data_IF_732667029284
#
_entry.id   IF_732667029284
#
_cell.length_a   1.000
_cell.length_b   1.000
_cell.length_c   1.000
_cell.angle_alpha   90.00
_cell.angle_beta   90.00
_cell.angle_gamma   90.00
#
_symmetry.space_group_name_H-M   'P 1'
#
loop_
_entity.id
_entity.type
_entity.pdbx_description
1 polymer ?
#
# COMPACT_ATOMS: atom_id res chain seq x y z
N UNK A 1 -5.19 -8.06 -15.29
CA UNK A 1 -6.67 -7.81 -14.95
C UNK A 1 -7.50 -6.92 -16.18
N UNK A 2 -7.10 -7.54 -17.51
CA UNK A 2 -7.75 -7.12 -18.41
C UNK A 2 -9.43 -7.65 -18.66
N UNK A 3 -10.06 -8.37 -17.76
CA UNK A 3 -10.93 -9.23 -17.86
C UNK A 3 -12.28 -8.86 -16.60
N UNK A 4 -11.90 -8.68 -15.47
CA UNK A 4 -12.47 -8.22 -14.24
C UNK A 4 -12.37 -6.95 -13.83
N UNK A 5 -13.49 -6.40 -13.47
CA UNK A 5 -13.62 -4.44 -12.64
C UNK A 5 -13.06 -5.53 -11.32
N UNK A 6 -12.53 -4.29 -10.81
CA UNK A 6 -12.66 -4.10 -8.93
C UNK A 6 -13.99 -3.99 -8.54
N UNK A 7 -14.30 -4.96 -7.83
CA UNK A 7 -15.73 -5.41 -7.60
C UNK A 7 -15.48 -5.64 -5.96
N UNK A 8 -16.80 -5.49 -5.49
CA UNK A 8 -17.06 -5.86 -3.60
C UNK A 8 -16.70 -7.37 -3.69
N UNK A 9 -16.92 -8.38 -4.56
CA UNK A 9 -16.74 -9.51 -4.55
C UNK A 9 -15.45 -9.84 -4.60
N UNK A 10 -14.19 -9.24 -5.34
CA UNK A 10 -13.10 -9.58 -5.44
C UNK A 10 -12.44 -8.85 -4.15
N UNK A 11 -13.30 -7.24 -3.20
CA UNK A 11 -12.43 -6.90 -2.03
C UNK A 11 -12.57 -8.05 -1.32
N UNK A 12 -13.90 -8.83 -0.89
CA UNK A 12 -14.41 -10.05 0.02
C UNK A 12 -13.41 -11.08 -0.43
N UNK A 13 -13.28 -11.44 -1.29
CA UNK A 13 -12.34 -12.97 -1.58
C UNK A 13 -10.89 -11.96 -1.33
N UNK A 14 -10.54 -11.45 -1.35
CA UNK A 14 -9.27 -10.98 -1.25
C UNK A 14 -8.99 -10.45 0.63
N UNK A 15 -9.95 -10.28 0.43
CA UNK A 15 -10.08 -9.93 2.74
C UNK A 15 -9.80 -11.07 3.53
N UNK A 16 -10.83 -12.12 2.51
CA UNK A 16 -10.58 -13.67 3.12
C UNK A 16 -9.01 -14.58 2.97
N UNK A 17 -8.77 -14.10 1.74
CA UNK A 17 -7.47 -14.62 1.68
C UNK A 17 -6.58 -14.39 2.58
N UNK A 18 -6.40 -12.67 3.20
CA UNK A 18 -5.18 -12.63 3.52
C UNK A 18 -5.32 -12.16 5.04
N UNK A 19 -6.35 -12.60 5.34
CA UNK A 19 -7.12 -13.39 6.77
C UNK A 19 -6.71 -14.64 7.59
N UNK A 20 -7.09 -15.69 6.14
CA UNK A 20 -7.14 -17.04 6.35
C UNK A 20 -5.91 -17.91 6.89
N UNK A 21 -4.75 -17.00 6.75
CA UNK A 21 -3.39 -17.58 7.36
C UNK A 21 -2.96 -16.75 8.51
N UNK A 22 -3.92 -15.90 8.98
CA UNK A 22 -3.27 -14.96 10.31
C UNK A 22 -4.27 -15.51 11.28
N UNK A 23 -3.37 -16.14 12.38
CA UNK A 23 -3.46 -17.07 13.34
C UNK A 23 -4.80 -16.27 14.20
N UNK A 24 -5.84 -16.89 14.70
CA UNK A 24 -7.21 -16.31 15.09
C UNK A 24 -6.74 -15.76 16.55
N UNK A 25 -6.57 -14.17 16.43
CA UNK A 25 -6.34 -13.69 17.75
C UNK A 25 -7.64 -13.70 17.94
N UNK A 26 -7.86 -14.38 19.52
CA UNK A 26 -8.75 -14.18 20.26
C UNK A 26 -9.70 -13.09 20.44
N UNK A 27 -10.84 -13.67 20.17
CA UNK A 27 -11.80 -12.12 20.77
C UNK A 27 -13.16 -11.92 20.12
N UNK A 28 -12.40 -11.48 18.32
CA UNK A 28 -13.21 -11.49 17.03
C UNK A 28 -13.68 -12.56 16.33
N UNK A 29 -14.53 -12.93 16.51
CA UNK A 29 -15.65 -13.60 15.16
C UNK A 29 -14.79 -13.06 14.23
N UNK A 30 -13.66 -13.10 13.32
CA UNK A 30 -13.40 -12.43 12.09
C UNK A 30 -14.01 -13.01 11.06
N UNK A 31 -14.68 -12.14 10.79
CA UNK A 31 -16.21 -12.41 9.49
C UNK A 31 -15.05 -11.98 7.86
N UNK A 32 -14.59 -13.37 7.64
CA UNK A 32 -13.47 -13.75 6.70
C UNK A 32 -14.48 -13.21 5.22
N UNK A 33 -13.84 -11.99 4.87
CA UNK A 33 -14.58 -11.74 3.30
C UNK A 33 -15.88 -11.28 3.64
N UNK A 34 -16.37 -10.50 5.02
CA UNK A 34 -17.79 -10.22 5.13
C UNK A 34 -17.84 -8.51 5.87
N UNK A 35 -18.48 -8.12 5.49
CA UNK A 35 -18.64 -6.95 5.68
C UNK A 35 -18.70 -6.72 7.56
N UNK A 36 -18.36 -5.29 8.18
CA UNK A 36 -18.65 -5.78 9.26
C UNK A 36 -19.96 -5.67 9.80
N UNK A 37 -20.28 -6.70 11.20
CA UNK A 37 -21.37 -6.16 12.11
C UNK A 37 -21.60 -5.07 12.83
N UNK A 38 -20.54 -4.77 13.48
CA UNK A 38 -20.22 -3.69 14.87
C UNK A 38 -19.52 -2.82 14.25
N UNK A 39 -19.73 -1.39 15.07
CA UNK A 39 -19.45 -0.22 14.64
C UNK A 39 -17.73 -0.08 14.94
N UNK A 40 -16.99 0.10 13.88
CA UNK A 40 -15.73 0.33 14.49
C UNK A 40 -15.27 1.48 14.21
N UNK A 41 -14.02 1.47 14.26
CA UNK A 41 -13.03 2.87 14.69
C UNK A 41 -11.26 2.57 13.87
N UNK A 42 -11.10 3.81 13.91
CA UNK A 42 -9.59 4.35 13.18
C UNK A 42 -8.80 5.30 14.50
N UNK A 43 -7.37 4.65 14.85
CA UNK A 43 -6.31 5.21 15.38
C UNK A 43 -6.92 5.21 16.93
N UNK A 44 -7.45 4.56 17.95
CA UNK A 44 -7.95 4.05 19.21
C UNK A 44 -8.02 2.98 19.65
N UNK A 45 -8.38 2.45 20.60
CA UNK A 45 -9.15 1.38 21.42
C UNK A 45 -10.59 1.28 21.69
N UNK A 46 -11.10 2.61 21.78
CA UNK A 46 -12.53 2.64 22.11
C UNK A 46 -13.10 3.13 21.52
N UNK A 47 -14.30 3.12 21.42
CA UNK A 47 -14.63 5.04 20.34
C UNK A 47 -14.67 5.88 20.50
N UNK A 48 -14.99 5.93 22.28
CA UNK A 48 -14.84 7.37 23.11
C UNK A 48 -12.81 8.14 22.80
N UNK A 49 -12.16 7.28 22.34
CA UNK A 49 -10.80 7.51 22.41
C UNK A 49 -10.22 7.00 20.55
N UNK A 50 -11.25 6.93 19.54
CA UNK A 50 -10.97 7.14 18.45
C UNK A 50 -10.72 8.36 17.41
N UNK A 51 -9.63 8.33 16.88
CA UNK A 51 -9.36 9.30 16.43
C UNK A 51 -10.18 9.60 14.74
N UNK A 52 -11.06 8.80 14.04
CA UNK A 52 -11.85 9.01 13.38
C UNK A 52 -12.94 7.93 13.67
N UNK A 53 -14.23 8.27 13.30
CA UNK A 53 -15.75 6.75 13.52
C UNK A 53 -15.79 7.15 12.25
N UNK A 54 -15.66 5.60 11.35
CA UNK A 54 -16.09 5.15 9.65
C UNK A 54 -17.32 5.37 9.52
N UNK A 55 -17.85 4.87 8.53
CA UNK A 55 -18.85 4.89 8.08
C UNK A 55 -19.75 4.32 8.75
N UNK A 56 -21.09 4.70 9.88
CA UNK A 56 -22.38 3.98 10.06
C UNK A 56 -22.53 2.62 9.28
N UNK A 57 -22.79 1.53 10.21
CA UNK A 57 -22.85 0.00 9.87
C UNK A 57 -23.94 0.05 8.74
N UNK A 58 -25.00 0.55 8.64
CA UNK A 58 -26.06 0.81 7.74
C UNK A 58 -25.91 1.04 6.39
N UNK A 59 -24.66 2.17 6.34
CA UNK A 59 -24.49 2.93 5.40
C UNK A 59 -23.21 2.30 4.59
N UNK A 60 -22.56 1.16 5.50
CA UNK A 60 -21.23 0.88 4.66
C UNK A 60 -21.69 -0.08 3.54
N UNK A 61 -22.34 -0.72 3.23
CA UNK A 61 -22.41 -1.71 2.25
C UNK A 61 -22.79 -0.67 0.81
N UNK A 62 -23.69 0.39 0.87
CA UNK A 62 -23.93 0.95 0.28
C UNK A 62 -22.87 2.11 -0.44
N UNK A 63 -22.31 2.61 0.80
CA UNK A 63 -21.15 3.32 0.03
C UNK A 63 -19.98 2.73 -0.52
N UNK A 64 -19.54 1.08 0.24
CA UNK A 64 -18.83 0.65 -0.99
C UNK A 64 -19.93 -0.20 -2.49
N UNK A 65 -20.90 -0.29 -2.33
CA UNK A 65 -21.47 -0.28 -3.56
C UNK A 65 -21.48 0.87 -4.85
N UNK A 66 -21.30 2.37 -3.75
CA UNK A 66 -20.80 3.28 -4.64
C UNK A 66 -19.44 3.65 -4.75
N UNK A 67 -18.79 3.44 -4.18
CA UNK A 67 -17.07 3.47 -4.53
C UNK A 67 -17.06 2.43 -5.43
N UNK A 68 -17.38 1.06 -5.59
CA UNK A 68 -17.43 0.48 -6.61
C UNK A 68 -17.90 0.92 -8.17
N UNK A 69 -19.03 1.42 -7.84
CA UNK A 69 -19.68 2.38 -8.85
C UNK A 69 -18.82 3.30 -9.90
N UNK A 70 -18.08 4.28 -8.59
CA UNK A 70 -17.08 5.04 -8.62
C UNK A 70 -15.62 4.69 -9.54
N UNK A 71 -15.02 3.78 -9.12
CA UNK A 71 -14.26 2.87 -9.55
C UNK A 71 -14.22 2.60 -11.07
N UNK A 72 -15.14 2.10 -11.16
CA UNK A 72 -15.53 1.10 -12.72
C UNK A 72 -16.22 2.45 -13.86
N UNK A 73 -16.45 3.49 -13.72
CA UNK A 73 -16.89 4.54 -14.50
C UNK A 73 -16.38 4.29 -15.59
N UNK A 74 -17.28 4.95 -16.70
CA UNK A 74 -16.43 5.82 -17.62
C UNK A 74 -15.34 6.68 -17.49
N UNK A 75 -13.84 6.90 -18.31
CA UNK A 75 -12.80 7.92 -18.17
C UNK A 75 -12.60 8.40 -18.91
N UNK A 76 -12.04 10.11 -18.78
CA UNK A 76 -11.49 10.56 -19.96
C UNK A 76 -10.49 10.93 -20.31
N UNK A 77 -9.24 10.73 -19.33
CA UNK A 77 -7.87 10.68 -19.50
C UNK A 77 -7.44 9.92 -18.18
N UNK A 78 -5.88 9.56 -18.72
CA UNK A 78 -5.15 8.49 -16.87
C UNK A 78 -4.34 10.00 -16.59
N UNK A 79 -3.87 10.82 -16.44
CA UNK A 79 -3.63 11.98 -15.92
C UNK A 79 -3.95 12.27 -14.07
N UNK A 80 -6.05 11.85 -14.21
CA UNK A 80 -6.51 11.79 -13.41
C UNK A 80 -6.60 10.49 -12.44
N UNK A 81 -5.59 9.96 -12.93
CA UNK A 81 -5.91 8.22 -11.83
C UNK A 81 -4.90 8.37 -10.86
N UNK A 82 -4.17 8.96 -10.96
CA UNK A 82 -3.33 9.07 -9.48
C UNK A 82 -3.96 9.54 -8.30
N UNK A 83 -4.95 11.24 -8.83
CA UNK A 83 -5.85 11.42 -7.73
C UNK A 83 -7.32 10.29 -7.39
N UNK A 84 -7.55 9.85 -8.50
CA UNK A 84 -8.88 9.05 -8.42
C UNK A 84 -8.01 7.74 -7.39
N UNK A 85 -6.77 7.57 -7.64
CA UNK A 85 -6.60 6.23 -6.43
C UNK A 85 -6.40 7.03 -4.72
N UNK A 86 -5.82 8.55 -4.89
CA UNK A 86 -6.27 9.29 -3.36
C UNK A 86 -7.47 9.19 -2.79
N UNK A 87 -8.55 9.54 -3.85
CA UNK A 87 -10.00 9.47 -3.59
C UNK A 87 -10.33 8.22 -3.41
N UNK A 88 -10.31 7.08 -3.85
CA UNK A 88 -10.89 5.81 -3.81
C UNK A 88 -9.71 5.54 -2.30
N UNK A 89 -8.22 5.17 -2.10
CA UNK A 89 -8.02 5.54 -0.64
C UNK A 89 -8.57 5.99 0.12
N UNK A 90 -8.77 7.17 0.11
CA UNK A 90 -9.71 7.77 1.25
C UNK A 90 -10.63 7.16 1.59
N UNK A 91 -11.98 6.96 0.46
CA UNK A 91 -13.05 6.66 0.44
C UNK A 91 -13.45 5.09 1.27
N UNK A 92 -12.05 4.22 0.96
CA UNK A 92 -12.23 3.14 1.41
C UNK A 92 -12.28 2.69 3.07
N UNK A 93 -10.69 3.65 3.31
CA UNK A 93 -10.35 3.75 4.18
C UNK A 93 -11.51 4.40 5.50
N UNK A 94 -12.28 5.46 5.09
CA UNK A 94 -13.69 5.85 5.67
C UNK A 94 -14.65 4.84 5.74
N UNK A 95 -14.73 4.36 5.04
CA UNK A 95 -16.02 3.31 4.96
C UNK A 95 -15.25 2.13 6.09
N UNK A 96 -14.43 1.83 5.97
CA UNK A 96 -13.81 0.62 6.87
C UNK A 96 -14.79 -0.35 7.19
N UNK A 97 -15.10 -0.77 5.70
CA UNK A 97 -15.63 -2.23 5.48
C UNK A 97 -15.85 -3.39 6.21
N UNK A 98 -14.46 -3.77 6.87
CA UNK A 98 -14.45 -4.97 7.20
C UNK A 98 -14.33 -4.82 8.94
N UNK A 99 -14.30 -5.68 9.68
CA UNK A 99 -14.35 -6.12 10.84
C UNK A 99 -12.71 -5.74 10.90
N UNK A 100 -11.59 -6.32 10.50
CA UNK A 100 -10.03 -5.95 10.77
C UNK A 100 -9.53 -5.78 8.55
N UNK A 101 -8.00 -5.65 9.01
CA UNK A 101 -7.39 -6.10 7.49
C UNK A 101 -7.97 -4.61 7.06
N UNK A 102 -8.58 -3.93 6.66
CA UNK A 102 -9.40 -2.69 5.85
C UNK A 102 -8.15 -2.01 5.31
N UNK A 103 -6.91 -1.44 6.42
CA UNK A 103 -5.98 -0.80 6.20
C UNK A 103 -4.57 -1.55 4.88
N UNK A 104 -4.68 -2.57 5.16
CA UNK A 104 -3.95 -3.78 4.25
C UNK A 104 -4.45 -4.37 3.16
N UNK A 105 -6.23 -3.86 3.54
CA UNK A 105 -6.92 -4.15 1.94
C UNK A 105 -6.79 -3.03 1.26
N UNK A 106 -6.97 -1.55 1.62
CA UNK A 106 -6.59 -0.20 1.28
C UNK A 106 -5.71 -0.16 0.46
N UNK A 107 -4.57 -0.59 1.10
CA UNK A 107 -3.02 -0.64 0.54
C UNK A 107 -2.91 -1.20 -0.45
N UNK A 108 -3.31 -2.47 -0.61
CA UNK A 108 -3.67 -3.43 -1.53
C UNK A 108 -3.94 -2.90 -2.97
N UNK A 109 -5.62 -2.51 -2.49
CA UNK A 109 -6.24 -2.09 -3.60
C UNK A 109 -5.65 -0.64 -4.54
N UNK A 110 -4.52 0.21 -3.76
CA UNK A 110 -4.05 0.93 -4.71
C UNK A 110 -2.83 0.40 -5.34
N UNK A 111 -2.22 -0.44 -5.08
CA UNK A 111 -1.42 -1.32 -6.10
C UNK A 111 -2.57 -2.33 -7.43
N UNK A 112 -3.59 -2.44 -7.02
CA UNK A 112 -4.84 -3.23 -7.89
C UNK A 112 -5.34 -1.95 -8.98
N UNK A 113 -5.33 -0.51 -8.76
CA UNK A 113 -5.84 0.13 -9.25
C UNK A 113 -4.50 0.87 -10.23
N UNK A 114 -3.62 1.34 -9.77
CA UNK A 114 -2.37 1.45 -10.54
C UNK A 114 -2.34 0.65 -11.73
N UNK A 115 -2.47 -0.61 -11.80
CA UNK A 115 -2.41 -1.76 -12.76
C UNK A 115 -3.71 -1.31 -13.83
N UNK A 116 -4.72 -1.72 -12.89
CA UNK A 116 -5.95 -1.37 -14.15
C UNK A 116 -6.27 -0.22 -14.52
N UNK A 117 -5.40 1.15 -14.00
CA UNK A 117 -5.66 2.59 -15.02
C UNK A 117 -4.26 2.38 -15.63
N UNK A 118 -3.63 1.52 -15.90
CA UNK A 118 -2.45 1.58 -16.30
C UNK A 118 -1.61 2.66 -16.19
N UNK A 119 -1.32 2.97 -15.05
CA UNK A 119 -0.11 2.98 -14.28
C UNK A 119 0.91 2.76 -14.40
N UNK A 120 0.83 1.19 -14.01
CA UNK A 120 2.28 0.15 -13.90
C UNK A 120 1.39 -0.92 -14.58
N UNK A 121 2.24 -1.76 -15.14
CA UNK A 121 2.42 -2.87 -15.61
C UNK A 121 1.77 -4.34 -14.49
N UNK A 122 2.69 -3.70 -13.69
CA UNK A 122 2.58 -4.87 -12.54
C UNK A 122 2.46 -4.76 -10.68
N UNK A 123 1.65 -5.15 -10.26
CA UNK A 123 1.21 -4.74 -8.97
C UNK A 123 2.43 -4.47 -7.72
N UNK A 124 3.46 -3.84 -8.03
CA UNK A 124 4.89 -3.86 -7.89
C UNK A 124 5.18 -2.36 -6.66
N UNK A 125 3.92 -1.55 -6.92
CA UNK A 125 4.18 -0.33 -5.96
C UNK A 125 3.25 -0.81 -4.21
N UNK A 126 4.50 -0.33 -3.78
CA UNK A 126 4.44 -0.68 -2.12
C UNK A 126 4.51 0.71 -1.09
N UNK A 127 3.38 0.88 -0.84
CA UNK A 127 3.02 2.10 0.13
C UNK A 127 3.33 2.00 1.53
N UNK A 128 3.64 0.96 2.03
CA UNK A 128 3.40 0.83 3.42
C UNK A 128 4.38 1.01 4.55
N UNK A 129 5.94 0.76 3.83
CA UNK A 129 7.22 1.34 4.36
C UNK A 129 7.33 3.27 4.67
N UNK A 130 6.31 3.57 3.56
CA UNK A 130 6.07 4.98 3.88
C UNK A 130 5.37 5.36 4.49
N UNK A 131 4.17 4.93 4.72
CA UNK A 131 2.82 5.01 5.18
C UNK A 131 2.97 4.75 7.05
N UNK A 132 3.97 4.19 6.93
CA UNK A 132 3.87 3.04 8.57
C UNK A 132 4.46 4.74 9.60
N UNK A 133 5.62 5.05 9.40
CA UNK A 133 6.25 6.05 9.93
C UNK A 133 5.26 7.33 9.71
N UNK A 134 4.09 7.75 8.97
CA UNK A 134 3.52 8.61 8.80
C UNK A 134 2.04 8.18 8.82
N UNK A 135 1.49 7.17 9.91
CA UNK A 135 0.29 6.78 10.13
C UNK A 135 -0.78 7.95 11.06
N UNK A 136 0.00 8.52 11.93
CA UNK A 136 -0.80 9.74 12.24
C UNK A 136 -1.04 10.68 11.86
N UNK A 137 -0.16 10.62 10.97
CA UNK A 137 -0.49 12.68 10.07
C UNK A 137 -1.51 12.03 8.93
N UNK A 138 -1.48 10.28 8.49
CA UNK A 138 -2.05 10.39 7.32
C UNK A 138 -4.10 10.20 8.30
N UNK A 139 -4.20 9.59 9.63
CA UNK A 139 -4.80 9.87 10.19
C UNK A 139 -5.41 11.22 10.45
N UNK A 140 -5.32 11.87 10.80
CA UNK A 140 -5.04 13.50 10.88
C UNK A 140 -5.71 14.21 9.55
N UNK A 141 -5.03 13.61 8.19
CA UNK A 141 -5.74 14.47 7.11
C UNK A 141 -6.67 13.69 6.79
N UNK A 142 -7.25 12.48 6.69
CA UNK A 142 -8.14 11.66 6.87
C UNK A 142 -9.75 12.42 7.40
N UNK A 143 -9.14 12.64 8.67
CA UNK A 143 -10.19 13.38 9.74
C UNK A 143 -10.47 14.78 8.96
N UNK A 144 -9.29 15.49 8.74
CA UNK A 144 -9.12 17.18 8.36
C UNK A 144 -10.73 17.05 6.76
N UNK A 145 -9.92 15.96 6.02
CA UNK A 145 -11.03 15.96 5.21
C UNK A 145 -12.31 15.49 5.38
N UNK A 146 -13.14 15.14 6.65
CA UNK A 146 -14.28 14.62 6.61
C UNK A 146 -14.96 16.02 7.52
N UNK A 147 -14.37 16.66 8.11
CA UNK A 147 -14.34 17.82 9.16
C UNK A 147 -14.59 19.40 8.38
N UNK A 148 -13.79 19.10 7.31
CA UNK A 148 -13.80 20.47 6.32
C UNK A 148 -13.31 20.55 5.37
N UNK A 149 -13.30 19.28 4.01
CA UNK A 149 -13.69 19.35 3.43
C UNK A 149 -12.27 19.75 2.62
N UNK A 150 -10.72 19.20 3.46
CA UNK A 150 -9.27 19.66 3.00
C UNK A 150 -8.32 18.88 1.51
N UNK A 151 -9.29 18.57 0.93
CA UNK A 151 -8.78 17.37 -0.21
C UNK A 151 -7.59 17.60 -0.33
N UNK A 152 -7.23 18.81 -1.23
CA UNK A 152 -5.31 19.47 -1.47
C UNK A 152 -4.71 18.72 -0.74
N UNK A 153 -4.78 19.44 1.03
CA UNK A 153 -3.98 18.17 1.68
C UNK A 153 -3.81 16.96 1.97
N UNK A 154 -4.62 16.27 1.56
CA UNK A 154 -4.58 14.45 1.46
C UNK A 154 -4.15 14.54 0.15
N UNK A 155 -4.70 14.67 -1.24
CA UNK A 155 -4.39 14.47 -1.87
C UNK A 155 -2.45 15.01 -2.48
N UNK A 156 -2.46 15.91 -2.04
CA UNK A 156 -0.92 16.23 -1.58
C UNK A 156 0.24 15.41 -0.69
N UNK A 157 -0.36 15.00 0.57
CA UNK A 157 -0.13 13.90 1.07
C UNK A 157 0.37 12.43 0.28
N UNK A 158 -1.21 12.01 -0.39
CA UNK A 158 -1.00 11.17 -1.34
C UNK A 158 -0.29 10.94 -1.89
N UNK A 159 -0.08 11.70 -3.05
CA UNK A 159 1.40 12.08 -4.15
C UNK A 159 2.51 12.25 -3.45
N UNK A 160 3.10 12.63 -2.31
CA UNK A 160 4.52 12.91 -1.66
C UNK A 160 4.46 10.92 -1.34
N UNK A 161 3.88 10.60 -0.35
CA UNK A 161 3.93 9.45 -0.01
C UNK A 161 4.18 8.54 -1.59
N UNK A 162 3.53 8.59 -2.34
CA UNK A 162 3.58 7.99 -3.64
C UNK A 162 4.99 7.85 -4.29
N UNK A 163 5.22 8.99 -4.32
CA UNK A 163 7.02 9.30 -4.95
C UNK A 163 8.08 8.73 -4.16
N UNK A 164 7.61 9.10 -2.66
CA UNK A 164 8.88 8.48 -2.17
C UNK A 164 8.74 6.88 -1.90
N UNK A 165 7.52 6.19 -2.61
CA UNK A 165 7.21 4.36 -2.83
C UNK A 165 7.95 4.30 -3.68
N UNK A 166 7.47 4.70 -4.92
CA UNK A 166 8.09 4.95 -6.21
C UNK A 166 9.27 4.57 -6.49
N UNK A 167 10.04 5.96 -6.26
CA UNK A 167 11.29 5.97 -5.56
C UNK A 167 12.43 4.80 -4.70
N UNK A 168 11.75 4.38 -3.96
CA UNK A 168 11.73 3.39 -3.14
C UNK A 168 12.28 2.30 -4.19
N UNK A 169 11.33 1.80 -4.62
CA UNK A 169 10.93 0.09 -6.00
C UNK A 169 11.72 0.52 -6.52
N UNK A 170 12.34 1.56 -7.05
CA UNK A 170 13.19 1.64 -8.30
C UNK A 170 14.41 1.66 -8.01
N UNK A 171 14.79 1.87 -6.84
CA UNK A 171 16.22 2.17 -5.92
C UNK A 171 16.09 0.32 -5.93
N UNK A 172 14.92 -0.28 -5.31
CA UNK A 172 15.45 -1.81 -5.13
C UNK A 172 15.56 -3.05 -5.86
N UNK A 173 14.71 -2.46 -6.82
CA UNK A 173 15.13 -2.54 -8.31
C UNK A 173 16.46 -2.53 -8.90
N UNK A 174 16.69 -1.68 -8.84
CA UNK A 174 18.36 -1.61 -9.61
C UNK A 174 19.14 -2.59 -8.44
N UNK A 175 19.14 -2.25 -7.39
CA UNK A 175 20.03 -3.13 -5.94
C UNK A 175 19.73 -4.62 -6.76
N UNK A 176 18.63 -5.16 -7.00
CA UNK A 176 18.27 -6.65 -7.32
C UNK A 176 19.42 -6.78 -8.61
N UNK A 177 18.94 -5.87 -9.58
CA UNK A 177 19.82 -5.99 -10.74
C UNK A 177 21.40 -6.06 -10.77
N UNK A 178 21.86 -5.04 -10.07
CA UNK A 178 22.82 -4.89 -9.76
C UNK A 178 23.79 -6.76 -9.30
N UNK A 179 22.94 -6.86 -8.05
CA UNK A 179 23.38 -8.47 -7.50
C UNK A 179 23.23 -9.25 -8.55
N UNK A 180 22.44 -9.55 -9.26
CA UNK A 180 22.30 -10.45 -10.43
C UNK A 180 23.42 -11.00 -11.20
N UNK A 181 24.24 -9.12 -11.34
CA UNK A 181 25.17 -9.07 -12.05
C UNK A 181 26.40 -9.63 -11.45
N UNK A 182 26.51 -9.30 -10.39
CA UNK A 182 27.25 -9.70 -9.36
C UNK A 182 27.47 -10.82 -9.02
N UNK A 183 26.25 -11.58 -9.00
CA UNK A 183 26.61 -13.02 -8.70
C UNK A 183 26.96 -13.95 -10.39
N UNK A 184 25.90 -13.57 -11.16
CA UNK A 184 27.00 -14.33 -12.13
C UNK A 184 28.55 -14.02 -12.92
N UNK A 185 28.79 -12.52 -12.55
CA UNK A 185 30.50 -12.32 -12.43
C UNK A 185 31.23 -13.47 -11.43
N UNK A 186 30.60 -13.78 -10.34
CA UNK A 186 31.36 -14.39 -9.36
C UNK A 186 31.30 -15.69 -9.99
N UNK A 187 29.89 -15.87 -10.09
CA UNK A 187 30.40 -17.73 -10.65
C UNK A 187 31.28 -17.83 -12.13
N UNK A 188 30.60 -17.28 -12.84
CA UNK A 188 31.94 -17.12 -14.22
C UNK A 188 33.35 -17.12 -14.11
N UNK A 189 33.82 -16.85 -13.08
CA UNK A 189 34.74 -16.62 -12.19
C UNK A 189 35.63 -17.61 -11.92
N UNK A 190 34.77 -18.09 -11.50
CA UNK A 190 35.00 -19.88 -10.33
C UNK A 190 34.44 -20.79 -11.64
N UNK A 191 33.83 -21.16 -12.33
CA UNK A 191 33.39 -22.37 -13.52
C UNK A 191 33.13 -21.87 -14.25
N UNK A 192 33.13 -22.43 -15.85
CA UNK A 192 32.62 -22.62 -17.35
C UNK A 192 31.26 -23.04 -17.08
N UNK A 193 30.54 -23.44 -15.82
CA UNK A 193 29.18 -24.27 -15.99
C UNK A 193 28.18 -23.59 -16.31
N UNK A 194 27.53 -23.57 -17.41
CA UNK A 194 25.94 -23.13 -17.66
C UNK A 194 25.22 -23.69 -16.78
N UNK A 195 25.18 -24.89 -15.99
CA UNK A 195 24.13 -25.19 -14.79
C UNK A 195 24.00 -24.41 -13.95
N UNK A 196 25.18 -23.94 -13.33
CA UNK A 196 25.41 -22.88 -12.54
C UNK A 196 25.02 -21.89 -12.43
N UNK A 197 25.12 -21.38 -14.20
CA UNK A 197 24.64 -19.65 -14.10
C UNK A 197 22.87 -20.24 -14.25
N UNK A 198 22.81 -20.81 -14.85
CA UNK A 198 20.98 -21.56 -14.32
C UNK A 198 20.62 -21.53 -13.15
N UNK A 199 21.17 -22.03 -12.22
CA UNK A 199 21.04 -21.66 -10.73
C UNK A 199 21.14 -20.17 -10.29
N UNK A 200 21.70 -19.63 -10.93
CA UNK A 200 21.60 -18.10 -10.36
C UNK A 200 20.39 -17.27 -10.86
N UNK A 201 20.00 -17.64 -11.86
CA UNK A 201 18.96 -17.06 -12.75
C UNK A 201 17.49 -17.62 -11.60
N UNK A 202 17.37 -19.41 -11.64
CA UNK A 202 16.51 -19.50 -10.72
C UNK A 202 16.65 -19.21 -9.25
N UNK A 203 17.85 -18.36 -8.83
CA UNK A 203 17.21 -17.88 -7.43
C UNK A 203 17.33 -16.43 -7.36
N UNK A 204 16.92 -15.73 -8.71
CA UNK A 204 15.75 -14.00 -8.82
C UNK A 204 14.64 -14.51 -8.81
N UNK A 205 14.19 -15.86 -9.60
CA UNK A 205 12.50 -15.87 -8.98
C UNK A 205 12.16 -16.88 -8.12
N UNK A 206 12.86 -17.25 -7.66
CA UNK A 206 12.88 -18.05 -5.96
C UNK A 206 14.19 -18.32 -4.91
N UNK A 207 14.62 -17.01 -4.08
CA UNK A 207 15.45 -16.67 -3.59
C UNK A 207 15.82 -17.89 -2.09
N UNK A 208 14.80 -18.77 -1.88
CA UNK A 208 14.88 -20.02 -1.44
C UNK A 208 14.95 -21.39 -2.20
N UNK A 209 15.72 -22.16 -2.30
CA UNK A 209 15.67 -23.21 -3.07
C UNK A 209 16.23 -24.34 -2.01
N UNK A 210 15.33 -25.69 -2.88
CA UNK A 210 16.12 -27.29 -2.43
C UNK A 210 16.95 -27.74 -3.43
N UNK A 211 17.63 -28.80 -2.94
CA UNK A 211 18.33 -29.78 -4.26
C UNK A 211 17.41 -30.17 -5.43
N UNK A 212 16.21 -30.76 -4.48
CA UNK A 212 14.77 -31.44 -5.25
C UNK A 212 14.38 -30.47 -6.20
N UNK A 213 14.23 -28.41 -6.15
CA UNK A 213 14.02 -27.74 -6.93
C UNK A 213 14.89 -27.55 -7.89
N UNK A 214 16.41 -27.83 -8.00
CA UNK A 214 17.58 -27.44 -8.98
C UNK A 214 17.35 -29.13 -9.84
N UNK A 215 16.98 -30.01 -9.51
CA UNK A 215 16.55 -31.25 -10.04
C UNK A 215 15.98 -31.19 -10.89
N UNK A 216 14.75 -31.02 -10.53
CA UNK A 216 13.28 -30.46 -11.28
C UNK A 216 13.41 -29.23 -12.41
N UNK A 217 13.97 -28.14 -12.22
CA UNK A 217 14.26 -26.99 -12.74
C UNK A 217 15.67 -26.73 -13.92
N UNK A 218 16.49 -27.28 -13.60
CA UNK A 218 17.49 -27.46 -14.03
C UNK A 218 17.90 -28.67 -14.83
N UNK A 219 17.34 -29.60 -14.75
CA UNK A 219 17.26 -31.04 -15.49
C UNK A 219 18.57 -31.92 -15.32
N UNK A 220 18.93 -31.73 -13.98
CA UNK A 220 20.36 -32.55 -13.41
C UNK A 220 20.01 -33.69 -12.43
N UNK A 221 20.93 -34.25 -11.73
CA UNK A 221 21.21 -35.76 -11.06
C UNK A 221 21.20 -34.52 -9.32
N UNK A 222 20.55 -36.05 -8.56
CA UNK A 222 20.38 -34.84 -7.40
C UNK A 222 22.21 -34.87 -6.79
N UNK A 223 22.63 -35.64 -7.37
CA UNK A 223 24.45 -35.56 -6.67
C UNK A 223 25.29 -34.48 -7.58
N UNK A 224 24.76 -33.88 -8.95
CA UNK A 224 24.82 -32.92 -9.56
C UNK A 224 24.51 -31.23 -8.99
N UNK A 225 23.18 -31.37 -8.64
CA UNK A 225 22.60 -30.42 -7.63
C UNK A 225 23.19 -30.23 -6.51
N UNK A 226 23.41 -30.76 -5.73
CA UNK A 226 24.38 -31.00 -4.72
C UNK A 226 25.34 -30.22 -4.64
N UNK A 227 26.01 -30.44 -5.92
CA UNK A 227 27.45 -30.11 -6.35
C UNK A 227 27.46 -28.56 -6.47
N UNK A 228 26.51 -28.28 -7.35
CA UNK A 228 25.66 -26.88 -7.49
C UNK A 228 25.42 -25.96 -6.62
N UNK A 229 24.69 -26.59 -5.69
CA UNK A 229 24.75 -26.00 -4.16
C UNK A 229 25.49 -25.56 -3.46
N UNK A 230 26.76 -26.17 -3.39
CA UNK A 230 27.93 -26.54 -2.73
C UNK A 230 28.56 -25.43 -3.39
N UNK A 231 29.01 -25.01 -4.19
CA UNK A 231 29.69 -24.28 -5.06
C UNK A 231 29.01 -22.78 -5.33
N UNK A 232 27.80 -22.69 -5.38
CA UNK A 232 27.37 -21.62 -4.79
C UNK A 232 27.39 -20.91 -3.29
N UNK A 233 27.51 -21.83 -2.42
CA UNK A 233 27.59 -21.99 -0.85
C UNK A 233 29.20 -21.56 -0.52
N UNK A 234 30.00 -22.14 -1.66
CA UNK A 234 31.65 -21.36 -1.37
C UNK A 234 31.26 -20.42 -1.79
N UNK A 235 30.91 -19.85 -3.27
CA UNK A 235 30.84 -18.29 -3.39
C UNK A 235 30.34 -17.53 -2.26
N UNK A 236 29.60 -17.77 -1.19
CA UNK A 236 28.94 -16.64 -0.76
C UNK A 236 27.54 -16.27 -1.58
N UNK A 237 27.12 -17.06 -2.04
CA UNK A 237 25.89 -16.85 -3.19
C UNK A 237 24.48 -16.95 -2.02
N UNK A 238 24.95 -18.82 -1.62
CA UNK A 238 23.63 -19.15 -0.91
C UNK A 238 24.48 -19.32 0.95
N UNK A 239 23.51 -19.59 1.79
CA UNK A 239 23.69 -20.19 2.82
C UNK A 239 23.11 -21.35 2.94
N UNK A 240 23.17 -22.47 3.49
CA UNK A 240 22.78 -23.41 4.02
C UNK A 240 21.62 -23.30 5.30
N UNK A 241 20.89 -23.35 5.04
CA UNK A 241 20.12 -23.30 6.78
C UNK A 241 20.11 -24.79 6.97
N UNK A 242 20.64 -24.63 8.66
CA UNK A 242 20.40 -26.01 9.31
C UNK A 242 19.09 -26.27 10.11
N UNK A 243 18.04 -25.52 9.68
CA UNK A 243 16.80 -25.47 10.58
C UNK A 243 15.69 -26.02 9.54
N UNK A 244 16.25 -26.67 8.75
CA UNK A 244 14.80 -27.01 7.31
C UNK A 244 15.24 -28.92 7.13
N UNK A 245 14.12 -29.64 7.24
CA UNK A 245 13.82 -31.05 6.43
C UNK A 245 13.08 -30.88 5.47
N UNK A 246 13.78 -31.00 4.19
CA UNK A 246 15.00 -31.23 3.77
C UNK A 246 15.54 -30.25 3.58
N UNK A 247 16.64 -30.13 3.70
CA UNK A 247 17.81 -28.93 3.86
C UNK A 247 17.65 -27.81 2.52
N UNK A 248 17.54 -26.43 2.68
CA UNK A 248 17.03 -25.52 2.10
C UNK A 248 17.94 -24.20 1.97
N UNK A 249 18.75 -23.60 1.04
CA UNK A 249 19.58 -22.53 0.42
C UNK A 249 18.94 -21.17 0.30
N UNK A 250 19.65 -20.21 1.11
CA UNK A 250 19.38 -19.13 0.88
C UNK A 250 19.77 -18.11 0.44
N UNK A 251 19.23 -17.98 -0.66
CA UNK A 251 20.29 -16.05 -1.42
C UNK A 251 19.91 -15.38 -0.40
N UNK A 252 20.45 -14.89 0.75
CA UNK A 252 20.52 -13.86 1.71
C UNK A 252 20.50 -12.67 1.24
N UNK A 253 21.32 -12.31 0.69
CA UNK A 253 22.21 -10.93 0.22
C UNK A 253 20.81 -10.59 -0.71
N UNK A 254 20.17 -11.30 -1.48
CA UNK A 254 19.11 -11.17 -2.25
C UNK A 254 17.31 -10.71 -1.09
N UNK A 255 17.53 -11.48 -0.69
CA UNK A 255 16.10 -11.76 0.99
C UNK A 255 16.25 -10.25 1.44
N UNK A 256 17.29 -9.72 1.96
CA UNK A 256 17.44 -8.67 2.49
C UNK A 256 17.65 -7.18 2.00
N UNK A 257 17.52 -7.32 0.52
CA UNK A 257 17.54 -5.98 -0.23
C UNK A 257 16.07 -4.99 -0.13
N UNK A 258 14.75 -5.80 0.12
CA UNK A 258 13.63 -5.13 -0.33
C UNK A 258 13.56 -4.75 1.21
N UNK A 259 13.93 -5.40 2.37
CA UNK A 259 14.08 -4.68 3.75
C UNK A 259 14.33 -3.06 4.05
N UNK A 260 14.02 -2.67 4.84
CA UNK A 260 14.10 -0.87 5.14
C UNK A 260 15.49 -0.82 5.94
N UNK A 261 16.61 -0.31 5.69
CA UNK A 261 17.75 -0.25 6.83
C UNK A 261 17.19 0.52 7.45
N UNK A 262 17.63 -0.56 8.84
CA UNK A 262 17.20 0.00 9.72
C UNK A 262 17.48 1.46 10.60
N UNK A 263 18.61 2.01 9.58
CA UNK A 263 19.27 3.27 10.06
C UNK A 263 18.44 4.42 9.79
N UNK A 264 17.41 4.35 8.84
CA UNK A 264 16.58 5.85 8.28
C UNK A 264 16.14 6.37 8.77
N UNK A 265 15.72 6.06 10.05
CA UNK A 265 14.65 6.30 10.81
C UNK A 265 14.98 8.17 11.29
N UNK A 266 16.46 8.87 11.19
CA UNK A 266 16.97 9.83 11.39
C UNK A 266 16.71 11.10 10.52
N UNK A 267 16.18 10.86 9.32
CA UNK A 267 15.69 12.02 8.44
C UNK A 267 13.86 12.37 8.60
N UNK A 268 13.38 11.71 9.20
CA UNK A 268 12.28 12.16 9.38
C UNK A 268 11.84 13.59 10.01
N UNK A 269 12.71 14.34 10.76
CA UNK A 269 12.36 15.29 11.41
C UNK A 269 12.37 16.83 10.48
N UNK A 270 12.08 16.87 9.46
CA UNK A 270 12.36 18.00 8.61
C UNK A 270 10.87 18.30 8.66
N UNK A 271 9.88 17.39 8.70
CA UNK A 271 8.20 17.99 8.78
C UNK A 271 7.36 18.13 9.99
N UNK A 272 8.20 18.21 11.10
CA UNK A 272 7.63 19.14 12.25
C UNK A 272 8.19 21.04 12.20
N UNK A 273 8.47 21.42 11.03
CA UNK A 273 8.54 22.77 11.00
C UNK A 273 8.87 23.34 9.76
N UNK A 274 7.52 23.25 8.78
CA UNK A 274 7.38 24.62 7.86
C UNK A 274 6.42 25.30 8.27
N UNK A 275 6.22 26.25 9.13
CA UNK A 275 5.33 27.94 8.85
C UNK A 275 4.63 27.60 7.54
N UNK A 276 2.91 27.37 8.35
CA UNK A 276 2.04 27.95 7.20
C UNK A 276 2.80 29.26 6.30
N UNK A 277 2.43 29.59 4.87
CA UNK A 277 2.52 31.13 4.21
C UNK A 277 1.16 31.55 4.79
N UNK A 278 1.67 32.52 5.10
CA UNK A 278 1.03 33.74 5.61
C UNK A 278 -0.02 33.99 4.70
N UNK A 279 -1.46 33.64 5.18
CA UNK A 279 -2.71 33.63 4.38
C UNK A 279 -2.95 35.64 4.84
N UNK A 280 -2.58 36.34 3.93
CA UNK A 280 -2.70 37.56 3.44
C UNK A 280 -4.21 37.48 3.75
N UNK A 281 -4.71 38.63 4.61
CA UNK A 281 -6.40 38.87 4.58
C UNK A 281 -6.99 39.21 3.29
N UNK A 282 -7.42 38.62 2.35
CA UNK A 282 -8.14 39.64 1.23
C UNK A 282 -9.38 39.53 1.86
N UNK A 283 -9.34 41.46 2.26
CA UNK A 283 -11.06 41.71 2.39
C UNK A 283 -11.52 41.64 1.73
N UNK A 284 -12.75 40.78 2.13
CA UNK A 284 -13.90 40.43 1.47
C UNK A 284 -14.27 41.98 1.43
N UNK A 285 -15.27 42.04 -0.45
CA UNK A 285 -16.30 43.57 -0.50
C UNK A 285 -16.99 43.45 0.32
N UNK A 286 -17.47 44.68 1.07
CA UNK A 286 -18.36 45.18 1.74
C UNK A 286 -19.51 45.04 1.38
N UNK A 287 -20.49 44.08 1.24
CA UNK A 287 -22.32 44.37 0.95
C UNK A 287 -22.63 45.33 1.81
N UNK A 288 -23.22 46.66 0.86
CA UNK A 288 -23.88 47.33 1.26
C UNK A 288 -25.30 47.10 1.54
N UNK A 289 -25.43 47.24 3.09
CA UNK A 289 -26.94 47.42 3.95
C UNK A 289 -27.42 48.31 3.07
N UNK A 290 -29.18 47.93 2.56
CA UNK A 290 -30.15 49.00 2.27
C UNK A 290 -30.52 50.35 3.12
N UNK A 291 -30.48 51.44 2.80
CA UNK A 291 -31.04 52.42 3.77
C UNK A 291 -31.77 52.53 4.29
N UNK A 292 -32.30 52.76 5.90
CA UNK A 292 -33.21 53.22 6.67
C UNK A 292 -34.08 54.59 5.96
N UNK A 293 -34.96 54.16 5.76
CA UNK A 293 -36.32 55.20 5.26
C UNK A 293 -37.27 54.77 6.79
N UNK A 294 -37.33 56.46 6.80
CA UNK A 294 -38.42 57.14 8.31
C UNK A 294 -39.33 56.39 8.46
N UNK A 295 -39.84 56.03 9.28
CA UNK A 295 -41.37 56.14 10.21
C UNK A 295 -42.12 57.65 9.82
N UNK A 296 -43.49 57.55 9.64
CA UNK A 296 -44.02 58.64 10.16
C UNK A 296 -45.46 58.33 10.79
N UNK A 297 -45.61 57.88 11.91
CA UNK A 297 -46.89 57.99 12.80
C UNK A 297 -48.44 58.11 11.81
N UNK A 298 -49.33 57.27 12.84
CA UNK A 298 -50.43 57.32 13.72
C UNK A 298 -51.25 58.04 12.59
N UNK A 299 -52.45 57.52 12.00
CA UNK A 299 -53.64 57.93 12.29
C UNK A 299 -55.19 56.80 12.19
N UNK A 300 -55.92 57.04 12.97
CA UNK A 300 -56.98 55.66 13.13
C UNK A 300 -58.17 55.61 12.07
N UNK A 301 -58.42 54.56 12.00
CA UNK A 301 -60.15 54.56 11.36
C UNK A 301 -60.64 55.00 11.87
N UNK A 302 -62.15 55.25 10.86
CA UNK A 302 -63.62 54.52 11.24
C UNK A 302 -63.79 53.48 10.27
#
# INVERSE_FOLDING_TARGET
MKRLPISGRLLEGAHERLLDRVGRVRGQDQLLGQYKRDQNMIGGHRLDTARFIPAPLREAEAAMSDLERHINRERKAPTHALIDMALVNYQFETIHPFADGNGRLGRMLISLMAVTETVVDMPVLYMSPELEPRKDAYIDLMYQVSAKGTWIDWISFFLEVTTLSVTRTVRTIDRVLRLHVEYRARAMAASRSNKLLGVIDLIFDRPVVQARTIVERIGVTDAAARTLLRQLTELGILVESGSYHPAAWFARELIDIPRPDIESSGDLRRYSGSSSPDVRRAEAPAIAAPPRGQDPERTTAP
#
